data_IF_268616265172
#
_entry.id   IF_268616265172
#
_cell.length_a   1.000
_cell.length_b   1.000
_cell.length_c   1.000
_cell.angle_alpha   90.00
_cell.angle_beta   90.00
_cell.angle_gamma   90.00
#
_symmetry.space_group_name_H-M   'P 1'
#
loop_
_entity.id
_entity.type
_entity.pdbx_description
1 polymer ?
#
# COMPACT_ATOMS: atom_id res chain seq x y z
N UNK A 1 -19.31 -3.32 10.44
CA UNK A 1 -18.41 -3.78 11.07
C UNK A 1 -19.10 -5.02 11.10
N UNK A 2 -18.05 -6.02 9.84
CA UNK A 2 -19.10 -7.57 9.52
C UNK A 2 -17.42 -8.31 10.40
N UNK A 3 -17.68 -8.58 12.05
CA UNK A 3 -17.33 -9.39 12.65
C UNK A 3 -17.87 -11.02 12.51
N UNK A 4 -17.46 -11.59 11.56
CA UNK A 4 -17.53 -12.57 10.85
C UNK A 4 -17.05 -14.10 12.30
N UNK A 5 -18.30 -13.99 13.02
CA UNK A 5 -17.80 -15.47 13.97
C UNK A 5 -17.52 -16.54 13.14
N UNK A 6 -17.91 -16.67 12.48
CA UNK A 6 -16.94 -18.16 11.34
C UNK A 6 -15.70 -18.64 11.65
N UNK A 7 -15.11 -18.37 11.97
CA UNK A 7 -13.26 -18.31 12.08
C UNK A 7 -13.06 -18.04 13.38
N UNK A 8 -13.35 -17.55 14.50
CA UNK A 8 -12.75 -17.47 15.62
C UNK A 8 -12.17 -17.77 16.32
N UNK A 9 -12.09 -19.12 16.31
CA UNK A 9 -11.57 -20.28 16.86
C UNK A 9 -9.98 -20.64 16.49
N UNK A 10 -10.42 -20.29 14.59
CA UNK A 10 -8.95 -20.81 14.25
C UNK A 10 -8.40 -19.39 13.76
N UNK A 11 -8.92 -18.30 13.91
CA UNK A 11 -7.69 -17.17 14.21
C UNK A 11 -7.21 -16.96 15.52
N UNK A 12 -7.81 -17.15 16.69
CA UNK A 12 -7.45 -17.40 17.82
C UNK A 12 -6.01 -18.60 18.29
N UNK A 13 -6.47 -19.56 17.17
CA UNK A 13 -5.02 -20.64 17.07
C UNK A 13 -4.01 -20.15 16.44
N UNK A 14 -4.65 -19.41 15.17
CA UNK A 14 -3.14 -18.82 14.36
C UNK A 14 -2.65 -17.79 15.70
N UNK A 15 -3.01 -16.82 16.45
CA UNK A 15 -2.73 -15.83 17.22
C UNK A 15 -1.91 -16.33 18.13
N UNK A 16 -2.54 -17.82 18.58
CA UNK A 16 -1.15 -18.13 19.39
C UNK A 16 0.11 -18.54 19.28
N UNK A 17 -0.38 -19.53 17.77
CA UNK A 17 1.27 -19.42 17.20
C UNK A 17 2.09 -18.68 17.07
N UNK A 18 1.48 -17.41 16.85
CA UNK A 18 2.40 -16.34 16.54
C UNK A 18 2.58 -15.51 17.62
N UNK A 19 2.26 -15.98 18.91
CA UNK A 19 2.48 -15.31 20.08
C UNK A 19 3.69 -16.22 20.51
N UNK A 20 4.65 -17.03 19.76
CA UNK A 20 5.05 -18.05 20.37
C UNK A 20 6.71 -17.41 20.06
N UNK A 21 6.83 -16.41 18.81
CA UNK A 21 7.90 -15.72 18.20
C UNK A 21 7.83 -14.30 19.24
N UNK A 22 8.94 -13.70 18.42
CA UNK A 22 9.21 -12.17 18.94
C UNK A 22 8.32 -11.42 18.58
N UNK A 23 7.45 -11.43 17.76
CA UNK A 23 6.07 -10.40 17.16
C UNK A 23 5.44 -9.61 18.14
N UNK A 24 4.82 -8.93 18.08
CA UNK A 24 3.87 -7.84 18.90
C UNK A 24 2.86 -7.78 18.38
N UNK A 25 1.57 -7.93 18.98
CA UNK A 25 0.09 -7.67 18.67
C UNK A 25 -0.14 -6.11 18.13
N UNK A 26 -0.37 -5.89 17.39
CA UNK A 26 -1.14 -4.53 17.24
C UNK A 26 -2.79 -4.70 16.54
N UNK A 27 -3.35 -3.69 17.00
CA UNK A 27 -4.71 -2.96 15.85
C UNK A 27 -4.26 -2.16 14.74
N UNK A 28 -4.43 -2.70 13.67
CA UNK A 28 -4.14 -1.86 12.97
C UNK A 28 -5.02 -1.87 11.82
N UNK A 29 -5.52 -0.83 11.13
CA UNK A 29 -7.05 -0.19 10.20
C UNK A 29 -8.18 -1.67 10.73
N UNK A 30 -8.39 -1.49 12.15
CA UNK A 30 -9.58 -2.79 12.54
C UNK A 30 -8.95 -3.80 12.35
N UNK A 31 -7.70 -4.12 11.64
CA UNK A 31 -7.31 -5.62 12.16
C UNK A 31 -6.19 -5.69 13.18
N UNK A 32 -6.11 -7.64 13.38
CA UNK A 32 -5.18 -7.85 13.92
C UNK A 32 -4.05 -7.61 13.32
N UNK A 33 -2.63 -7.03 13.52
CA UNK A 33 -1.72 -7.09 13.06
C UNK A 33 -0.24 -7.65 13.79
N UNK A 34 0.61 -7.79 13.49
CA UNK A 34 1.97 -8.33 14.65
C UNK A 34 3.16 -7.68 13.38
N UNK A 35 3.53 -6.75 14.70
CA UNK A 35 4.99 -6.17 14.08
C UNK A 35 6.25 -6.96 14.68
N UNK A 36 7.53 -6.49 14.21
CA UNK A 36 8.60 -6.59 14.34
C UNK A 36 9.28 -4.96 14.21
N UNK A 37 9.69 -4.72 15.61
CA UNK A 37 10.21 -3.25 16.30
C UNK A 37 9.48 -2.06 15.54
N UNK A 38 7.83 -2.11 15.41
CA UNK A 38 6.68 -1.05 14.61
C UNK A 38 6.31 -1.44 13.04
N UNK A 39 7.53 -2.16 12.27
CA UNK A 39 7.08 -2.86 10.85
C UNK A 39 6.26 -3.95 10.87
N UNK A 40 5.37 -3.81 9.77
CA UNK A 40 4.33 -5.07 9.79
C UNK A 40 5.37 -6.25 9.21
N UNK A 41 4.70 -7.33 9.80
CA UNK A 41 5.32 -8.75 9.44
C UNK A 41 3.68 -9.38 9.08
N UNK A 42 3.12 -10.03 10.12
CA UNK A 42 1.90 -10.57 9.97
C UNK A 42 0.86 -10.15 9.74
N UNK A 43 -0.67 -10.18 9.35
CA UNK A 43 -1.90 -9.84 9.58
C UNK A 43 -2.74 -11.15 9.45
N UNK A 44 -3.64 -11.29 10.59
CA UNK A 44 -4.29 -12.54 10.32
C UNK A 44 -6.10 -11.88 10.68
N UNK A 45 -6.38 -12.74 9.28
CA UNK A 45 -8.41 -12.30 8.77
C UNK A 45 -8.75 -13.47 8.69
N UNK A 46 -10.14 -13.15 8.43
CA UNK A 46 -11.20 -14.20 8.10
C UNK A 46 -11.51 -13.53 7.28
N UNK A 47 -12.34 -14.62 6.27
CA UNK A 47 -13.32 -14.11 5.11
C UNK A 47 -14.10 -15.09 4.94
N UNK A 48 -15.29 -14.82 3.99
CA UNK A 48 -15.95 -16.07 3.78
C UNK A 48 -16.37 -17.25 3.63
N UNK A 49 -14.98 -17.49 2.76
CA UNK A 49 -14.63 -19.02 2.49
C UNK A 49 -13.14 -19.83 2.92
N UNK A 50 -12.58 -18.67 3.57
CA UNK A 50 -11.71 -19.12 3.97
C UNK A 50 -11.02 -17.80 5.55
N UNK A 51 -9.87 -18.92 6.16
CA UNK A 51 -8.67 -17.64 6.78
C UNK A 51 -7.97 -17.67 6.45
N UNK A 52 -6.79 -16.94 7.14
CA UNK A 52 -5.34 -16.46 6.62
C UNK A 52 -4.27 -15.97 6.96
N UNK A 53 -3.11 -16.10 6.67
CA UNK A 53 -2.25 -15.36 7.39
C UNK A 53 -1.15 -14.68 6.22
N UNK A 54 -1.06 -13.07 6.20
CA UNK A 54 -0.89 -12.45 5.46
C UNK A 54 0.49 -12.15 6.02
N UNK A 55 1.37 -12.07 4.91
CA UNK A 55 2.83 -11.64 4.63
C UNK A 55 2.95 -10.29 4.06
N UNK A 56 3.07 -8.98 4.94
CA UNK A 56 3.00 -8.12 4.15
C UNK A 56 4.56 -8.20 3.33
N UNK A 57 5.56 -8.36 3.29
CA UNK A 57 6.85 -8.81 2.88
C UNK A 57 6.87 -10.04 2.19
N UNK A 58 5.73 -11.19 1.98
CA UNK A 58 5.79 -12.19 1.56
C UNK A 58 6.43 -12.71 0.56
N UNK A 59 6.50 -12.14 -0.88
CA UNK A 59 7.55 -11.95 -1.82
C UNK A 59 8.79 -12.57 -1.53
N UNK A 60 9.12 -12.42 -0.49
CA UNK A 60 11.03 -12.50 -0.10
C UNK A 60 10.91 -13.87 0.80
N UNK A 61 9.69 -14.70 0.77
CA UNK A 61 9.88 -15.67 1.35
C UNK A 61 10.44 -17.07 0.00
N UNK A 62 10.86 -18.11 0.91
CA UNK A 62 11.21 -18.92 -0.27
C UNK A 62 10.58 -19.53 -0.62
N UNK A 63 9.12 -19.99 -0.25
CA UNK A 63 8.02 -20.94 -0.36
C UNK A 63 8.23 -22.48 -1.08
N UNK A 64 8.77 -22.87 -0.34
CA UNK A 64 9.27 -23.94 -0.91
C UNK A 64 8.24 -25.37 -0.96
N UNK A 65 6.76 -25.03 -0.14
CA UNK A 65 5.95 -26.00 -0.05
C UNK A 65 5.03 -24.91 -0.86
N UNK A 66 4.78 -24.10 -1.52
CA UNK A 66 3.72 -23.63 -2.28
C UNK A 66 2.60 -22.83 -1.48
N UNK A 67 2.29 -22.61 -0.70
CA UNK A 67 1.45 -22.24 0.38
C UNK A 67 1.40 -20.46 -0.24
N UNK A 68 2.27 -19.44 -0.73
CA UNK A 68 1.47 -18.10 -0.54
C UNK A 68 1.28 -17.98 -2.41
N UNK A 69 0.04 -17.13 -2.29
CA UNK A 69 -0.48 -16.48 -3.61
C UNK A 69 -0.41 -15.34 -2.86
N UNK A 70 -0.88 -14.47 -4.36
CA UNK A 70 -0.39 -13.02 -3.97
C UNK A 70 -2.09 -13.07 -4.71
N UNK A 71 -2.62 -12.29 -3.64
CA UNK A 71 -4.44 -12.34 -3.32
C UNK A 71 -5.03 -11.56 -4.42
N UNK A 72 -4.09 -10.21 -5.44
CA UNK A 72 -4.52 -9.28 -6.18
C UNK A 72 -3.12 -9.31 -7.31
N UNK A 73 -2.59 -10.05 -8.19
CA UNK A 73 -1.53 -10.06 -8.52
C UNK A 73 -1.64 -9.01 -9.84
N UNK A 74 -0.55 -8.42 -9.92
CA UNK A 74 -0.31 -6.76 -10.96
C UNK A 74 -0.60 -5.76 -10.03
N UNK A 75 -1.69 -6.03 -8.68
CA UNK A 75 -1.50 -5.04 -7.92
C UNK A 75 -0.75 -4.84 -6.85
N UNK A 76 -0.80 -6.20 -5.81
CA UNK A 76 0.09 -6.20 -4.56
C UNK A 76 1.39 -7.04 -5.03
N UNK A 77 2.17 -6.12 -5.00
CA UNK A 77 3.63 -6.52 -5.47
C UNK A 77 4.52 -7.18 -3.82
N UNK A 78 4.09 -7.28 -2.91
CA UNK A 78 4.89 -7.85 -1.78
C UNK A 78 3.93 -8.21 -1.45
N UNK A 79 2.46 -8.44 -0.79
CA UNK A 79 2.20 -9.05 -0.03
C UNK A 79 1.53 -10.58 -0.50
N UNK A 80 1.85 -11.24 0.55
CA UNK A 80 1.30 -12.80 0.24
C UNK A 80 0.48 -13.11 1.21
N UNK A 81 -0.73 -14.19 0.78
CA UNK A 81 -1.60 -15.00 1.43
C UNK A 81 -1.29 -16.27 1.92
N UNK A 82 -1.45 -16.79 2.91
CA UNK A 82 -1.08 -18.37 3.28
C UNK A 82 -2.73 -18.71 3.65
N UNK A 83 -3.76 -19.47 2.96
CA UNK A 83 -5.13 -19.46 3.24
C UNK A 83 -5.46 -20.95 4.06
N UNK A 84 -6.51 -21.11 4.85
CA UNK A 84 -7.03 -22.21 4.93
C UNK A 84 -8.17 -22.35 5.14
N UNK A 85 -8.99 -23.39 4.47
CA UNK A 85 -10.44 -23.51 4.62
C UNK A 85 -10.75 -24.38 5.91
N UNK A 86 -10.24 -25.05 6.83
CA UNK A 86 -9.93 -25.24 7.80
C UNK A 86 -9.21 -25.76 9.38
N UNK A 87 -9.39 -25.65 10.55
CA UNK A 87 -8.25 -25.73 11.79
C UNK A 87 -7.52 -27.07 11.41
N UNK A 88 -7.55 -28.07 10.72
CA UNK A 88 -7.10 -29.54 10.48
C UNK A 88 -5.54 -28.98 9.33
N UNK A 89 -5.65 -28.23 8.40
CA UNK A 89 -4.92 -28.10 7.73
C UNK A 89 -3.57 -26.89 8.41
N UNK A 90 -3.89 -26.37 9.73
CA UNK A 90 -2.77 -25.38 10.31
C UNK A 90 -1.67 -26.65 10.78
N UNK A 91 -0.39 -26.30 10.49
CA UNK A 91 0.43 -27.20 10.75
C UNK A 91 1.81 -25.99 11.35
N UNK A 92 1.21 -25.91 12.81
CA UNK A 92 2.50 -25.15 13.86
C UNK A 92 3.71 -24.95 12.81
N UNK A 93 4.38 -26.29 12.95
CA UNK A 93 5.56 -26.13 12.67
C UNK A 93 6.17 -25.65 11.37
N UNK A 94 5.28 -25.60 10.36
CA UNK A 94 5.51 -24.77 9.41
C UNK A 94 5.20 -23.35 9.11
N UNK A 95 4.19 -23.50 10.14
CA UNK A 95 3.69 -21.54 10.53
C UNK A 95 4.55 -20.75 10.64
N UNK A 96 5.35 -21.43 11.81
CA UNK A 96 6.51 -20.94 12.73
C UNK A 96 8.17 -20.72 11.56
N UNK A 97 7.77 -21.51 11.24
CA UNK A 97 9.11 -21.39 10.04
C UNK A 97 8.90 -19.83 9.01
N UNK A 98 7.44 -20.33 8.12
CA UNK A 98 7.71 -18.99 7.49
C UNK A 98 7.66 -17.63 8.22
N UNK A 99 7.07 -18.08 9.26
CA UNK A 99 7.10 -16.14 10.34
C UNK A 99 8.69 -16.29 10.93
N UNK A 100 9.39 -16.99 11.37
CA UNK A 100 10.60 -17.06 11.47
C UNK A 100 11.46 -16.33 9.94
N UNK A 101 11.27 -16.47 8.85
CA UNK A 101 11.85 -16.41 7.57
C UNK A 101 11.54 -15.10 7.48
N UNK A 102 9.86 -15.08 7.59
CA UNK A 102 9.58 -13.50 7.35
C UNK A 102 10.12 -11.94 8.28
N UNK A 103 10.39 -12.61 9.88
CA UNK A 103 11.48 -11.88 10.63
C UNK A 103 12.51 -11.54 9.74
N UNK A 104 13.24 -12.74 9.60
CA UNK A 104 14.44 -13.12 9.21
C UNK A 104 14.52 -11.30 8.37
N UNK A 105 13.83 -11.91 7.24
CA UNK A 105 13.45 -10.78 6.18
C UNK A 105 13.27 -9.40 6.63
N UNK A 106 12.73 -9.44 7.33
CA UNK A 106 12.39 -8.03 8.13
C UNK A 106 13.61 -7.01 8.83
N UNK A 107 14.56 -8.09 9.48
CA UNK A 107 15.59 -7.67 10.35
C UNK A 107 16.45 -7.23 9.04
N UNK A 108 16.43 -7.88 7.78
CA UNK A 108 18.12 -8.18 6.68
C UNK A 108 17.19 -6.69 6.05
N UNK A 109 16.14 -5.77 6.05
CA UNK A 109 15.72 -4.85 5.68
C UNK A 109 14.78 -5.24 4.31
N UNK A 110 14.76 -6.00 4.06
CA UNK A 110 14.15 -6.64 2.34
C UNK A 110 12.69 -6.14 2.27
N UNK A 111 12.92 -5.11 1.63
CA UNK A 111 11.77 -4.55 0.88
C UNK A 111 11.17 -4.32 -0.36
N UNK A 112 10.57 -4.46 -0.81
CA UNK A 112 9.90 -3.67 -2.03
C UNK A 112 10.00 -2.17 -1.90
N UNK A 113 11.59 -1.66 -2.79
CA UNK A 113 11.35 -0.09 -2.77
C UNK A 113 10.08 0.66 -3.91
N UNK A 114 9.63 1.26 -3.46
CA UNK A 114 8.58 1.92 -4.30
C UNK A 114 9.35 2.33 -5.31
N UNK A 115 8.98 1.44 -6.58
CA UNK A 115 9.24 2.00 -7.75
C UNK A 115 9.21 3.86 -7.84
N UNK A 116 10.08 3.84 -7.93
CA UNK A 116 10.11 6.04 -8.23
C UNK A 116 9.68 5.72 -9.91
N UNK A 117 8.18 6.00 -10.01
CA UNK A 117 7.95 5.99 -11.39
C UNK A 117 8.39 7.55 -11.60
N UNK A 118 9.39 7.59 -12.43
CA UNK A 118 10.00 8.41 -14.14
C UNK A 118 8.69 8.19 -14.51
N UNK A 119 7.63 8.52 -14.63
CA UNK A 119 6.70 9.33 -15.30
C UNK A 119 7.14 10.05 -15.39
N UNK A 120 7.75 10.74 -16.59
CA UNK A 120 7.49 12.16 -16.94
C UNK A 120 5.66 11.98 -17.82
N UNK A 121 5.19 12.22 -16.63
CA UNK A 121 3.81 12.79 -17.30
C UNK A 121 4.15 14.49 -17.88
N UNK A 122 3.82 14.03 -19.13
CA UNK A 122 3.97 15.51 -20.23
C UNK A 122 3.00 16.25 -19.99
N UNK A 123 3.62 17.62 -19.43
CA UNK A 123 2.80 18.80 -19.38
C UNK A 123 1.88 18.64 -20.64
N UNK A 124 0.46 18.80 -20.07
CA UNK A 124 -0.42 18.84 -21.04
C UNK A 124 -1.03 20.09 -21.83
N UNK A 125 -0.71 20.50 -23.08
CA UNK A 125 -0.39 21.71 -24.29
C UNK A 125 -1.49 22.98 -23.17
N UNK A 126 -2.43 22.54 -22.55
CA UNK A 126 -3.02 23.95 -22.04
C UNK A 126 -2.37 24.42 -21.00
N UNK A 127 -1.91 23.37 -19.72
CA UNK A 127 -1.41 24.02 -18.65
C UNK A 127 0.28 24.55 -18.88
N UNK A 128 0.65 23.93 -20.38
CA UNK A 128 2.15 24.46 -20.63
C UNK A 128 2.26 26.27 -21.66
N UNK A 129 0.66 26.30 -21.71
CA UNK A 129 0.82 27.28 -22.26
C UNK A 129 0.61 28.39 -20.98
N UNK A 130 -0.01 28.22 -19.90
CA UNK A 130 -0.13 28.96 -18.98
C UNK A 130 1.27 29.49 -18.15
N UNK A 131 2.11 27.75 -18.32
CA UNK A 131 3.62 28.46 -17.40
C UNK A 131 4.41 29.24 -18.35
N UNK A 132 4.21 28.89 -19.50
CA UNK A 132 4.96 29.70 -21.00
C UNK A 132 4.63 31.58 -20.85
N UNK A 133 3.57 31.49 -20.53
CA UNK A 133 2.60 32.90 -20.17
C UNK A 133 2.96 33.76 -18.77
N UNK A 134 2.92 33.07 -17.56
CA UNK A 134 3.36 33.20 -16.34
C UNK A 134 4.70 32.50 -16.23
N UNK A 135 5.80 33.57 -15.67
CA UNK A 135 6.81 33.00 -15.30
C UNK A 135 7.07 32.83 -13.91
N UNK A 136 6.14 33.25 -12.71
CA UNK A 136 6.60 33.11 -11.49
C UNK A 136 5.47 31.71 -11.50
N UNK A 137 4.18 31.33 -11.93
CA UNK A 137 3.51 30.56 -12.08
C UNK A 137 4.25 28.99 -12.60
N UNK A 138 4.91 29.40 -13.70
CA UNK A 138 6.36 28.39 -14.10
C UNK A 138 7.25 28.02 -12.75
N UNK A 139 8.08 29.23 -12.45
CA UNK A 139 8.87 28.43 -11.23
C UNK A 139 8.05 28.16 -10.07
N UNK A 140 7.12 28.46 -9.47
CA UNK A 140 6.55 28.06 -8.13
C UNK A 140 5.65 26.52 -8.53
N UNK A 141 5.62 26.39 -9.89
CA UNK A 141 5.07 24.70 -9.94
C UNK A 141 6.26 23.84 -9.93
N UNK A 142 7.27 24.69 -11.13
CA UNK A 142 8.73 23.32 -10.76
C UNK A 142 9.60 23.23 -9.45
N UNK A 143 8.74 24.09 -8.36
CA UNK A 143 9.57 24.08 -6.61
C UNK A 143 8.82 22.64 -6.22
N UNK A 144 7.80 22.32 -6.82
CA UNK A 144 7.19 20.87 -6.47
C UNK A 144 7.79 19.74 -6.83
N UNK A 145 7.84 18.57 -6.10
CA UNK A 145 8.14 17.40 -6.10
C UNK A 145 7.54 17.07 -7.47
N UNK A 146 8.03 16.16 -7.99
CA UNK A 146 7.48 15.41 -9.15
C UNK A 146 6.41 14.91 -9.19
N UNK A 147 6.06 13.98 -7.83
CA UNK A 147 4.90 13.56 -7.12
C UNK A 147 3.93 14.59 -6.75
N UNK A 148 3.97 15.52 -6.63
CA UNK A 148 3.21 16.84 -6.39
C UNK A 148 2.74 17.93 -7.76
N UNK A 149 3.82 17.64 -8.87
CA UNK A 149 3.61 17.83 -10.23
C UNK A 149 2.71 17.36 -10.98
N UNK A 150 2.80 15.83 -10.57
CA UNK A 150 2.08 14.85 -11.33
C UNK A 150 0.41 14.55 -10.87
N UNK A 151 0.30 14.92 -9.55
CA UNK A 151 -1.13 15.30 -9.14
C UNK A 151 -1.83 16.07 -9.78
N UNK A 152 -1.38 17.69 -9.44
CA UNK A 152 -1.64 18.76 -10.47
C UNK A 152 -2.05 18.31 -11.84
N UNK A 153 -1.30 17.70 -13.13
CA UNK A 153 -1.18 17.40 -14.22
C UNK A 153 -2.46 16.40 -14.27
N UNK A 154 -2.65 15.23 -13.59
CA UNK A 154 -3.98 13.72 -13.75
C UNK A 154 -4.81 14.91 -12.82
N UNK A 155 -4.70 15.85 -12.39
CA UNK A 155 -6.16 16.41 -11.96
C UNK A 155 -6.78 16.96 -13.56
N UNK A 156 -6.05 17.66 -14.13
CA UNK A 156 -6.40 18.13 -15.10
C UNK A 156 -6.69 17.26 -16.43
N UNK A 157 -5.76 16.05 -16.34
CA UNK A 157 -6.36 15.42 -17.52
C UNK A 157 -7.28 14.33 -17.20
N UNK A 158 -7.63 14.27 -16.36
CA UNK A 158 -9.03 13.52 -15.57
C UNK A 158 -10.51 14.05 -16.01
N UNK A 159 -10.34 15.52 -16.29
CA UNK A 159 -11.61 15.63 -17.31
C UNK A 159 -11.77 15.66 -18.97
N UNK A 160 -12.78 15.00 -19.04
CA UNK A 160 -13.06 15.02 -20.43
C UNK A 160 -13.30 15.70 -20.85
N UNK A 161 -13.69 17.23 -20.81
CA UNK A 161 -14.24 18.09 -21.35
C UNK A 161 -13.51 19.68 -21.09
N UNK A 162 -12.70 20.16 -22.47
CA UNK A 162 -11.73 21.17 -22.47
C UNK A 162 -12.03 21.91 -21.35
N UNK A 163 -13.64 22.89 -21.52
CA UNK A 163 -13.96 23.85 -20.76
C UNK A 163 -13.62 23.69 -18.99
N UNK A 164 -13.55 22.16 -18.37
CA UNK A 164 -13.33 21.76 -17.50
C UNK A 164 -11.87 21.51 -16.99
N UNK A 165 -10.84 21.02 -18.28
CA UNK A 165 -9.60 21.11 -17.79
C UNK A 165 -9.23 22.62 -17.76
N UNK A 166 -9.93 23.97 -18.09
CA UNK A 166 -9.44 25.29 -17.98
C UNK A 166 -9.90 25.80 -17.23
N UNK A 167 -11.19 25.25 -16.40
CA UNK A 167 -11.50 25.10 -14.98
C UNK A 167 -10.76 25.11 -13.92
N UNK A 168 -10.30 23.80 -13.65
CA UNK A 168 -9.50 23.17 -12.85
C UNK A 168 -8.29 23.97 -12.94
N UNK A 169 -7.38 24.46 -14.30
CA UNK A 169 -5.93 25.12 -14.01
C UNK A 169 -6.51 26.47 -13.52
N UNK A 170 -7.16 27.31 -13.91
CA UNK A 170 -7.72 28.54 -13.13
C UNK A 170 -7.77 28.01 -11.33
N UNK A 171 -8.27 26.90 -11.12
CA UNK A 171 -8.59 26.90 -9.54
C UNK A 171 -7.04 26.44 -9.46
N UNK A 172 -6.08 25.45 -9.81
CA UNK A 172 -5.17 25.32 -9.18
C UNK A 172 -3.56 26.22 -9.18
N UNK A 173 -4.00 27.47 -10.22
CA UNK A 173 -3.17 28.60 -10.08
C UNK A 173 -2.75 29.20 -9.02
N UNK A 174 -3.88 29.59 -7.65
CA UNK A 174 -3.17 30.39 -6.67
C UNK A 174 -2.55 29.29 -5.94
N UNK A 175 -3.35 28.06 -5.90
CA UNK A 175 -3.12 26.85 -4.96
C UNK A 175 -0.95 26.69 -5.20
N UNK A 176 -0.49 26.72 -6.68
CA UNK A 176 0.73 26.50 -7.19
C UNK A 176 1.67 27.64 -6.76
N UNK A 177 1.12 28.96 -6.76
CA UNK A 177 1.74 30.23 -6.33
C UNK A 177 2.03 30.64 -4.51
N UNK A 178 0.73 29.81 -4.11
CA UNK A 178 0.88 29.95 -2.36
C UNK A 178 1.40 28.68 -2.14
N UNK A 179 2.31 27.53 -3.19
CA UNK A 179 3.08 26.94 -2.52
C UNK A 179 2.25 25.51 -2.27
N UNK A 180 0.73 25.48 -2.19
CA UNK A 180 -0.25 24.36 -1.74
C UNK A 180 -0.41 23.40 -2.42
N UNK A 181 -0.04 22.28 -2.53
CA UNK A 181 -0.27 21.30 -3.21
C UNK A 181 -2.20 20.64 -3.29
N UNK A 182 -2.07 19.97 -4.33
CA UNK A 182 -3.65 19.93 -4.49
C UNK A 182 -4.41 18.91 -3.24
N UNK A 183 -3.64 17.95 -3.14
CA UNK A 183 -3.83 16.67 -1.85
C UNK A 183 -3.29 16.80 -0.57
N UNK A 184 -2.61 18.99 -0.42
CA UNK A 184 -2.15 18.89 1.02
C UNK A 184 -2.84 18.39 2.37
N UNK A 185 -4.11 19.00 2.38
CA UNK A 185 -5.47 18.62 3.10
C UNK A 185 -5.46 17.45 3.35
N UNK A 186 -5.36 16.40 3.20
CA UNK A 186 -5.52 15.06 3.19
C UNK A 186 -4.26 14.03 3.60
N UNK A 187 -2.90 14.69 3.94
CA UNK A 187 -2.02 14.18 4.63
C UNK A 187 -1.30 14.83 5.48
#
# INVERSE_FOLDING_TARGET
MTQNDQWESELELLKTIIAKTELVETNKWGGCVFVYNNKNVIGVGGFKKFFTLWFFNGVFLKDEKKHLINANEGVTKSLRQWRFTSKEEINEKEILAYIQEAIENEKQEKIIKPEKTKSEIAIPTLLQNELDSDSVLKEAFLKFSPYKQKEFIEYIETAKREETRLSRIEKIKPMILDNIGLNDKYR
#
